data_IF_246469260901
#
_entry.id   IF_246469260901
#
_cell.length_a   1.000
_cell.length_b   1.000
_cell.length_c   1.000
_cell.angle_alpha   90.00
_cell.angle_beta   90.00
_cell.angle_gamma   90.00
#
_symmetry.space_group_name_H-M   'P 1'
#
loop_
_entity.id
_entity.type
_entity.pdbx_description
1 polymer ?
#
# COMPACT_ATOMS: atom_id res chain seq x y z
N UNK A 1 29.08 1.86 -16.11
CA UNK A 1 29.41 0.59 -16.24
C UNK A 1 28.10 -0.71 -15.63
N UNK A 2 28.25 0.00 -14.27
CA UNK A 2 27.47 -0.83 -13.36
C UNK A 2 26.05 -1.05 -13.25
N UNK A 3 25.32 -0.23 -13.95
CA UNK A 3 23.90 -0.94 -14.29
C UNK A 3 23.87 -1.41 -15.72
N UNK A 4 24.57 -1.67 -16.67
CA UNK A 4 24.68 -2.73 -17.96
C UNK A 4 24.95 -3.70 -17.11
N UNK A 5 25.90 -3.96 -16.79
CA UNK A 5 26.98 -5.16 -15.20
C UNK A 5 25.44 -5.68 -14.28
N UNK A 6 25.17 -5.20 -14.35
CA UNK A 6 24.13 -5.58 -13.19
C UNK A 6 22.81 -6.35 -13.85
N UNK A 7 22.32 -5.76 -15.15
CA UNK A 7 21.10 -6.08 -16.33
C UNK A 7 21.92 -7.05 -16.85
N UNK A 8 23.05 -7.67 -16.90
CA UNK A 8 23.78 -9.21 -17.43
C UNK A 8 24.09 -9.78 -16.28
N UNK A 9 23.85 -9.77 -15.07
CA UNK A 9 23.47 -10.22 -14.00
C UNK A 9 22.20 -11.26 -13.61
N UNK A 10 21.26 -10.59 -14.49
CA UNK A 10 19.75 -10.73 -14.46
C UNK A 10 19.33 -9.62 -13.14
N UNK A 11 19.54 -9.07 -12.80
CA UNK A 11 19.27 -7.74 -11.90
C UNK A 11 17.65 -7.07 -12.08
N UNK A 12 17.05 -7.18 -11.67
CA UNK A 12 15.94 -5.50 -11.90
C UNK A 12 16.20 -4.85 -10.96
N UNK A 13 15.22 -3.78 -11.73
CA UNK A 13 15.25 -2.49 -10.76
C UNK A 13 14.12 -1.96 -10.37
N UNK A 14 13.86 -2.36 -9.33
CA UNK A 14 12.59 -2.31 -8.51
C UNK A 14 12.31 -1.54 -7.65
N UNK A 15 10.79 -0.76 -7.64
CA UNK A 15 10.36 0.06 -6.09
C UNK A 15 10.58 -0.92 -5.03
N UNK A 16 11.08 -0.21 -3.94
CA UNK A 16 10.42 -0.66 -2.68
C UNK A 16 9.34 -1.30 -2.08
N UNK A 17 8.63 -2.35 -1.70
CA UNK A 17 7.13 -2.48 -1.69
C UNK A 17 6.64 -1.97 0.52
N UNK A 18 6.07 -0.48 0.12
CA UNK A 18 5.70 -0.52 1.47
C UNK A 18 4.71 -1.40 2.38
N UNK A 19 4.88 -1.84 3.35
CA UNK A 19 3.93 -2.63 4.11
C UNK A 19 3.87 -2.08 5.32
N UNK A 20 2.62 -1.69 5.50
CA UNK A 20 2.22 -0.76 6.95
C UNK A 20 2.99 -1.88 8.71
N UNK A 21 2.57 -2.98 7.97
CA UNK A 21 2.38 -3.34 9.42
C UNK A 21 2.47 -5.67 8.71
N UNK A 22 3.35 -6.06 9.22
CA UNK A 22 3.43 -7.72 9.43
C UNK A 22 2.45 -7.98 9.76
N UNK A 23 1.40 -8.72 8.57
CA UNK A 23 0.23 -9.74 9.56
C UNK A 23 0.61 -11.09 10.29
N UNK A 24 -0.18 -11.17 11.44
CA UNK A 24 -0.12 -12.25 11.74
C UNK A 24 -1.06 -13.16 10.93
N UNK A 25 -0.73 -15.00 11.21
CA UNK A 25 -1.72 -15.43 10.13
C UNK A 25 -2.75 -15.90 10.73
N UNK A 26 -3.57 -15.57 12.03
CA UNK A 26 -4.95 -15.06 12.16
C UNK A 26 -5.29 -14.27 12.17
N UNK A 27 -4.53 -12.52 11.71
CA UNK A 27 -5.58 -11.38 11.11
C UNK A 27 -5.02 -11.68 9.34
N UNK A 28 -4.64 -12.62 9.06
CA UNK A 28 -4.36 -12.85 7.72
C UNK A 28 -5.92 -13.80 7.47
N UNK A 29 -6.17 -14.87 8.02
CA UNK A 29 -7.26 -15.44 8.35
C UNK A 29 -8.72 -14.89 8.23
N UNK A 30 -8.74 -13.82 9.23
CA UNK A 30 -9.93 -12.56 9.57
C UNK A 30 -10.30 -11.88 8.28
N UNK A 31 -9.21 -10.79 7.69
CA UNK A 31 -9.45 -10.37 6.57
C UNK A 31 -9.64 -10.93 5.67
N UNK A 32 -9.38 -12.65 5.12
CA UNK A 32 -9.71 -13.20 4.08
C UNK A 32 -10.98 -13.75 4.16
N UNK A 33 -11.70 -14.31 5.32
CA UNK A 33 -13.15 -14.33 5.71
C UNK A 33 -13.72 -13.17 5.08
N UNK A 34 -13.16 -12.05 5.89
CA UNK A 34 -14.34 -11.00 5.90
C UNK A 34 -14.72 -10.59 4.53
N UNK A 35 -13.60 -10.85 3.35
CA UNK A 35 -13.50 -10.02 2.00
C UNK A 35 -14.22 -11.16 1.25
N UNK A 36 -14.01 -12.50 1.37
CA UNK A 36 -15.56 -13.24 1.01
C UNK A 36 -16.92 -13.35 1.50
N UNK A 37 -16.94 -12.74 2.76
CA UNK A 37 -18.41 -12.55 3.26
C UNK A 37 -18.69 -11.22 2.45
N UNK A 38 -17.90 -9.99 2.20
CA UNK A 38 -18.08 -8.90 1.09
C UNK A 38 -18.67 -9.30 -0.15
N UNK A 39 -17.58 -10.13 -0.84
CA UNK A 39 -17.69 -10.44 -2.09
C UNK A 39 -18.81 -11.01 -2.36
N UNK A 40 -19.20 -12.14 -1.28
CA UNK A 40 -20.63 -12.68 -1.18
C UNK A 40 -21.76 -11.89 -1.63
N UNK A 41 -21.57 -10.87 -0.35
CA UNK A 41 -23.02 -10.24 -0.31
C UNK A 41 -23.36 -8.87 -1.67
N UNK A 42 -21.79 -8.31 -2.21
CA UNK A 42 -21.84 -7.48 -3.39
C UNK A 42 -22.15 -8.76 -4.78
N UNK A 43 -22.35 -9.65 -4.77
CA UNK A 43 -22.34 -10.62 -5.79
C UNK A 43 -24.37 -10.77 -5.74
N UNK A 44 -24.97 -10.91 -4.77
CA UNK A 44 -26.14 -10.82 -4.53
C UNK A 44 -26.82 -9.56 -4.57
N UNK A 45 -26.25 -8.12 -4.15
CA UNK A 45 -26.84 -6.79 -4.33
C UNK A 45 -25.35 -6.21 -4.47
N UNK A 46 -25.62 -5.45 -5.35
CA UNK A 46 -24.13 -3.92 -4.93
C UNK A 46 -24.53 -3.43 -3.91
N UNK A 47 -23.04 -3.33 -3.07
CA UNK A 47 -23.23 -2.89 -1.86
C UNK A 47 -22.67 -1.34 -1.82
N UNK A 48 -22.10 -1.41 -3.06
CA UNK A 48 -20.81 0.15 -2.85
C UNK A 48 -21.79 1.36 -2.78
N UNK A 49 -22.96 1.27 -3.56
CA UNK A 49 -23.60 2.44 -3.94
C UNK A 49 -24.29 2.58 -2.36
N UNK A 50 -24.34 1.98 -1.29
CA UNK A 50 -24.73 2.04 0.12
C UNK A 50 -23.50 2.28 0.91
N UNK A 51 -22.15 2.12 0.61
CA UNK A 51 -21.14 2.18 1.78
C UNK A 51 -20.62 3.95 1.87
N UNK A 52 -20.56 4.30 2.71
CA UNK A 52 -20.38 5.24 2.98
C UNK A 52 -18.65 5.63 3.45
N UNK A 53 -17.55 5.76 3.16
CA UNK A 53 -16.45 5.75 3.32
C UNK A 53 -16.25 7.27 3.96
N UNK A 54 -15.43 7.18 4.97
CA UNK A 54 -14.75 8.42 5.69
C UNK A 54 -13.52 7.88 6.52
N UNK A 55 -12.04 8.75 5.97
CA UNK A 55 -10.56 8.65 6.25
C UNK A 55 -10.30 10.08 6.35
N UNK A 56 -8.93 10.23 7.14
CA UNK A 56 -8.31 11.35 7.95
C UNK A 56 -7.02 10.67 7.04
N UNK A 57 -6.42 12.21 6.71
CA UNK A 57 -5.27 12.06 5.30
C UNK A 57 -4.19 13.10 6.19
N UNK A 58 -3.30 12.87 6.60
CA UNK A 58 -2.15 13.73 6.79
C UNK A 58 -1.70 14.08 5.32
N UNK A 59 -1.71 15.11 5.01
CA UNK A 59 -0.66 15.79 3.42
C UNK A 59 0.79 16.57 3.90
N UNK A 60 1.63 15.51 3.01
CA UNK A 60 3.07 16.36 3.38
C UNK A 60 3.04 17.81 2.94
N UNK A 61 4.07 18.60 3.40
CA UNK A 61 4.33 19.84 2.38
C UNK A 61 5.47 19.19 1.06
N UNK A 62 6.60 18.34 1.77
CA UNK A 62 7.33 17.52 0.55
C UNK A 62 7.23 15.95 0.63
N UNK A 63 6.47 15.33 -0.45
CA UNK A 63 6.26 14.04 -0.05
C UNK A 63 7.74 12.92 -0.40
N UNK A 64 8.44 12.24 0.59
CA UNK A 64 9.23 11.48 0.11
C UNK A 64 8.98 10.53 -0.77
N UNK A 65 10.41 10.64 -2.15
CA UNK A 65 10.13 9.78 -3.35
C UNK A 65 10.26 8.49 -2.46
N UNK A 66 9.89 7.31 -3.56
CA UNK A 66 10.07 5.52 -3.20
C UNK A 66 11.65 5.53 -3.93
N UNK A 67 12.03 4.94 -2.54
CA UNK A 67 13.47 4.23 -3.25
C UNK A 67 13.38 3.51 -4.28
N UNK A 68 14.39 3.19 -4.93
CA UNK A 68 14.87 1.49 -6.16
C UNK A 68 16.05 1.07 -5.94
N UNK A 69 15.71 -0.25 -5.40
CA UNK A 69 17.10 -0.96 -5.42
C UNK A 69 17.16 -1.51 -6.59
N UNK A 70 18.45 -2.38 -6.29
CA UNK A 70 18.48 -3.72 -7.55
C UNK A 70 18.78 -5.00 -6.83
N UNK A 71 17.97 -6.00 -7.51
CA UNK A 71 17.19 -7.12 -6.66
C UNK A 71 17.90 -8.22 -7.84
N UNK A 72 18.11 -9.36 -6.80
CA UNK A 72 18.35 -10.43 -7.67
C UNK A 72 16.71 -11.55 -7.75
N UNK A 73 16.95 -12.03 -8.94
CA UNK A 73 15.46 -13.12 -9.14
C UNK A 73 15.98 -14.41 -7.84
N UNK A 74 14.75 -14.97 -7.67
CA UNK A 74 13.40 -14.43 -7.53
C UNK A 74 13.05 -13.26 -6.66
N UNK A 75 13.95 -12.76 -6.06
CA UNK A 75 13.97 -12.38 -4.55
C UNK A 75 12.24 -11.46 -4.52
N UNK A 76 11.36 -11.12 -3.79
CA UNK A 76 10.31 -10.67 -3.38
C UNK A 76 11.22 -8.98 -3.33
N UNK A 77 10.52 -7.70 -3.26
CA UNK A 77 11.10 -6.89 -2.80
C UNK A 77 10.79 -6.56 -1.59
N UNK A 78 12.01 -5.87 -0.96
CA UNK A 78 12.08 -5.87 0.37
C UNK A 78 10.86 -5.20 0.87
N UNK A 79 10.30 -5.32 1.85
CA UNK A 79 8.58 -5.17 2.14
C UNK A 79 9.71 -3.83 3.14
N UNK A 80 9.93 -2.38 2.82
CA UNK A 80 10.41 -1.71 3.75
C UNK A 80 8.86 -1.04 4.70
N UNK A 81 8.79 -1.34 6.14
CA UNK A 81 8.01 -0.35 7.12
C UNK A 81 7.45 1.10 6.57
N UNK A 82 6.68 1.65 5.96
CA UNK A 82 6.72 3.25 5.80
C UNK A 82 7.44 3.69 7.47
N UNK A 83 8.34 4.31 6.81
CA UNK A 83 8.77 5.13 8.25
C UNK A 83 7.68 6.34 8.86
N UNK A 84 7.01 6.02 9.80
CA UNK A 84 6.52 7.04 10.68
C UNK A 84 7.58 8.14 10.62
N UNK A 85 6.86 9.26 9.96
CA UNK A 85 7.77 10.25 9.98
C UNK A 85 8.62 10.85 10.57
N UNK A 86 9.73 11.30 10.42
CA UNK A 86 10.04 12.23 11.90
C UNK A 86 9.32 13.78 12.05
N UNK A 87 9.42 13.97 13.76
CA UNK A 87 8.85 15.04 14.35
C UNK A 87 9.21 16.47 13.69
N UNK A 88 10.05 16.75 12.72
CA UNK A 88 10.33 17.86 12.10
C UNK A 88 10.08 18.11 10.91
N UNK A 89 9.31 17.51 10.14
CA UNK A 89 7.75 18.02 9.14
C UNK A 89 6.54 18.34 9.36
N UNK A 90 6.20 19.68 9.00
CA UNK A 90 5.03 19.86 8.99
C UNK A 90 4.11 19.69 8.34
N UNK A 91 2.66 19.39 9.08
CA UNK A 91 1.57 18.52 7.89
C UNK A 91 0.55 19.47 7.95
N UNK A 92 -0.33 19.41 6.83
CA UNK A 92 -1.59 19.72 7.12
C UNK A 92 -2.47 18.81 7.05
N UNK A 93 -3.69 18.90 7.81
CA UNK A 93 -4.84 18.02 7.80
C UNK A 93 -6.00 18.04 6.92
N UNK A 94 -5.81 16.67 6.02
CA UNK A 94 -7.01 17.48 4.58
C UNK A 94 -8.16 15.72 5.25
N UNK A 95 -9.32 16.51 5.52
CA UNK A 95 -10.65 15.30 5.95
C UNK A 95 -10.93 15.06 4.34
N UNK A 96 -10.22 14.31 3.76
CA UNK A 96 -10.65 14.01 2.43
C UNK A 96 -12.16 12.82 1.96
N UNK A 97 -13.35 13.88 1.63
CA UNK A 97 -14.74 13.71 1.37
C UNK A 97 -15.21 12.06 1.55
N UNK A 98 -16.62 11.82 2.42
CA UNK A 98 -18.06 11.11 2.06
C UNK A 98 -18.46 11.39 0.69
N UNK A 99 -17.60 10.21 0.51
CA UNK A 99 -17.96 9.74 -0.83
C UNK A 99 -18.85 8.51 -0.54
N UNK A 100 -20.12 8.52 -1.85
CA UNK A 100 -21.05 7.01 -1.97
C UNK A 100 -20.61 6.65 -2.95
N UNK A 101 -20.03 4.89 -2.71
CA UNK A 101 -19.32 4.62 -3.79
C UNK A 101 -20.11 4.04 -4.82
N UNK A 102 -19.20 4.82 -6.11
CA UNK A 102 -19.08 4.53 -7.13
C UNK A 102 -17.58 5.24 -7.72
N UNK A 103 -16.80 3.93 -8.35
CA UNK A 103 -15.46 4.06 -8.92
C UNK A 103 -15.79 5.20 -9.74
#
# INVERSE_FOLDING_TARGET
>A
MVRLHLYRLGKTYRLSKWVPHTLLEVHKQQRVGACLSLLSRHRSASIFNRVLTSDEKWILYDTPERSKHWLSPPRYCPAQRKTTYAPTQDYALCLVNLSIGSL
#
